data_IF_415838890967
#
_entry.id   IF_415838890967
#
_cell.length_a   1.000
_cell.length_b   1.000
_cell.length_c   1.000
_cell.angle_alpha   90.00
_cell.angle_beta   90.00
_cell.angle_gamma   90.00
#
_symmetry.space_group_name_H-M   'P 1'
#
loop_
_entity.id
_entity.type
_entity.pdbx_description
1 polymer ?
#
# COMPACT_ATOMS: atom_id res chain seq x y z
N UNK A 1 -25.31 -28.18 2.33
CA UNK A 1 -25.34 -27.23 2.47
C UNK A 1 -24.16 -26.37 2.24
N UNK A 2 -24.85 -25.37 1.69
CA UNK A 2 -23.66 -24.17 1.25
C UNK A 2 -23.17 -23.56 2.50
N UNK A 3 -21.72 -24.11 2.89
CA UNK A 3 -21.78 -22.61 4.03
C UNK A 3 -21.39 -21.27 3.85
N UNK A 4 -22.15 -20.87 4.34
CA UNK A 4 -22.39 -19.31 4.06
C UNK A 4 -20.22 -19.28 4.66
N UNK A 5 -19.96 -18.55 3.41
CA UNK A 5 -18.66 -18.43 3.99
C UNK A 5 -18.92 -16.77 4.54
N UNK A 6 -18.43 -16.57 5.84
CA UNK A 6 -18.18 -15.56 6.35
C UNK A 6 -17.74 -14.36 5.53
N UNK A 7 -18.80 -13.18 5.05
CA UNK A 7 -17.91 -11.77 4.75
C UNK A 7 -17.04 -11.24 5.66
N UNK A 8 -15.64 -11.21 5.63
CA UNK A 8 -14.68 -10.71 6.25
C UNK A 8 -14.58 -9.44 6.06
N UNK A 9 -13.98 -7.71 6.91
CA UNK A 9 -13.96 -6.71 6.56
C UNK A 9 -12.63 -6.46 6.84
N UNK A 10 -11.97 -6.50 5.09
CA UNK A 10 -10.30 -6.96 5.30
C UNK A 10 -9.44 -5.35 4.83
N UNK A 11 -8.76 -4.50 5.61
CA UNK A 11 -8.42 -3.31 5.73
C UNK A 11 -6.72 -3.58 5.09
N UNK A 12 -6.27 -3.07 3.40
CA UNK A 12 -5.28 -2.67 3.45
C UNK A 12 -4.74 -1.49 3.77
N UNK A 13 -3.75 -1.00 4.40
CA UNK A 13 -3.12 -0.11 5.20
C UNK A 13 -1.25 -0.04 4.92
N UNK A 14 -1.18 0.53 4.32
CA UNK A 14 0.26 1.54 4.15
C UNK A 14 0.84 2.09 5.11
N UNK A 15 2.08 1.83 5.68
CA UNK A 15 2.49 2.09 6.76
C UNK A 15 3.66 3.00 6.71
N UNK A 16 3.32 4.44 7.42
CA UNK A 16 4.57 5.50 7.27
C UNK A 16 5.16 4.77 8.80
N UNK A 17 6.06 6.24 9.20
CA UNK A 17 6.83 6.18 10.12
C UNK A 17 6.20 7.00 11.35
N UNK A 18 5.23 7.57 11.49
CA UNK A 18 4.81 8.51 12.34
C UNK A 18 4.95 8.15 13.72
N UNK A 19 5.04 6.67 14.31
CA UNK A 19 5.51 6.10 15.69
C UNK A 19 6.49 6.89 16.13
N UNK A 20 7.92 6.62 15.58
CA UNK A 20 8.83 7.08 15.20
C UNK A 20 8.89 8.72 15.16
N UNK A 21 7.88 9.13 14.60
CA UNK A 21 8.49 10.66 14.59
C UNK A 21 7.49 11.57 16.11
N UNK A 22 6.75 10.58 16.77
CA UNK A 22 5.67 11.00 17.57
C UNK A 22 6.23 10.85 18.78
N UNK A 23 6.99 9.41 18.93
CA UNK A 23 7.72 8.93 20.02
C UNK A 23 8.71 9.72 20.55
N UNK A 24 9.54 10.41 19.37
CA UNK A 24 10.42 11.61 19.66
C UNK A 24 10.09 12.97 20.31
N UNK A 25 8.66 12.94 20.72
CA UNK A 25 8.30 14.40 21.26
C UNK A 25 7.67 13.52 22.76
N UNK A 26 7.70 12.65 23.20
CA UNK A 26 7.09 12.01 24.80
C UNK A 26 8.43 11.95 24.98
N UNK A 27 8.23 11.29 26.37
CA UNK A 27 9.19 11.22 27.29
C UNK A 27 10.00 10.37 27.39
N UNK A 28 10.90 10.11 26.78
CA UNK A 28 11.45 8.39 26.18
C UNK A 28 13.08 8.57 27.14
N UNK A 29 13.71 7.41 27.34
CA UNK A 29 15.22 7.04 27.07
C UNK A 29 16.03 7.74 26.64
N UNK A 30 16.88 8.30 27.38
CA UNK A 30 17.65 9.52 26.34
C UNK A 30 18.59 8.76 25.47
N UNK A 31 18.78 7.79 25.64
CA UNK A 31 19.88 6.56 24.29
C UNK A 31 18.80 5.83 22.92
N UNK A 32 17.50 5.52 23.45
CA UNK A 32 16.34 5.12 22.72
C UNK A 32 16.44 6.39 21.72
N UNK A 33 15.94 7.66 22.57
CA UNK A 33 15.33 8.83 22.11
C UNK A 33 16.57 8.87 20.51
N UNK A 34 18.26 8.30 20.68
CA UNK A 34 18.99 8.64 20.07
C UNK A 34 19.04 7.54 18.95
N UNK A 35 18.54 6.67 19.81
CA UNK A 35 18.26 5.24 18.55
C UNK A 35 17.63 5.75 16.77
N UNK A 36 16.17 6.29 17.53
CA UNK A 36 15.47 6.76 17.21
C UNK A 36 15.44 8.06 15.89
N UNK A 37 16.50 8.86 16.72
CA UNK A 37 16.88 10.10 15.90
C UNK A 37 17.42 9.47 14.36
N UNK A 38 18.87 9.08 15.25
CA UNK A 38 19.40 8.29 14.32
C UNK A 38 18.87 7.48 12.82
N UNK A 39 18.03 6.35 13.18
CA UNK A 39 16.88 5.97 12.24
C UNK A 39 16.28 6.90 11.15
N UNK A 40 15.34 7.58 11.60
CA UNK A 40 14.47 8.51 11.30
C UNK A 40 15.54 9.59 10.27
N UNK A 41 16.76 9.86 10.37
CA UNK A 41 17.52 10.60 9.55
C UNK A 41 17.84 9.87 8.74
N UNK A 42 18.38 8.67 8.96
CA UNK A 42 19.28 7.85 8.04
C UNK A 42 18.74 7.62 6.23
N UNK A 43 19.63 7.34 5.27
CA UNK A 43 19.25 6.81 4.51
C UNK A 43 18.23 5.54 4.38
N UNK A 44 17.50 5.43 3.37
CA UNK A 44 16.75 4.16 3.39
C UNK A 44 17.33 2.80 3.02
N UNK A 45 17.64 1.64 3.97
CA UNK A 45 18.61 0.93 3.80
C UNK A 45 19.89 0.67 4.12
N UNK A 46 20.20 2.04 4.88
CA UNK A 46 21.62 2.31 5.45
C UNK A 46 21.91 1.21 6.68
N UNK A 47 22.79 1.06 7.36
CA UNK A 47 23.21 0.26 8.43
C UNK A 47 22.27 1.04 9.84
N UNK A 48 22.58 2.30 9.63
CA UNK A 48 21.52 3.36 10.68
C UNK A 48 20.20 2.90 10.61
N UNK A 49 19.57 3.09 9.36
CA UNK A 49 18.12 2.92 9.02
C UNK A 49 17.84 1.20 9.53
N UNK A 50 18.75 0.27 9.14
CA UNK A 50 18.35 -1.05 9.10
C UNK A 50 18.67 -1.58 10.95
N UNK A 51 19.36 -0.88 11.67
CA UNK A 51 19.37 -1.47 13.41
C UNK A 51 18.36 -1.74 14.00
N UNK A 52 16.82 -0.77 13.33
CA UNK A 52 15.93 -0.96 14.04
C UNK A 52 15.18 -2.08 13.28
N UNK A 53 15.65 -2.28 12.55
CA UNK A 53 14.63 -4.01 12.21
C UNK A 53 15.00 -4.96 13.58
N UNK A 54 16.89 -5.11 14.10
CA UNK A 54 16.90 -6.04 15.50
C UNK A 54 16.41 -5.82 16.26
N UNK A 55 15.37 -4.66 16.02
CA UNK A 55 14.98 -4.28 17.62
C UNK A 55 13.65 -4.61 17.79
N UNK A 56 13.04 -5.27 16.26
CA UNK A 56 11.56 -5.68 16.46
C UNK A 56 11.57 -7.15 17.49
N UNK A 57 12.24 -8.02 18.47
CA UNK A 57 11.94 -8.56 19.42
C UNK A 57 11.45 -8.21 20.59
N UNK A 58 10.40 -9.04 20.99
CA UNK A 58 9.79 -8.39 22.35
C UNK A 58 10.92 -8.73 23.58
N UNK A 59 12.19 -8.81 23.35
CA UNK A 59 12.82 -8.53 24.49
C UNK A 59 13.59 -7.10 24.46
N UNK A 60 13.58 -6.43 22.87
CA UNK A 60 14.26 -5.32 22.74
C UNK A 60 13.70 -4.07 23.61
N UNK A 61 14.59 -2.98 24.71
CA UNK A 61 14.48 -2.35 25.60
C UNK A 61 13.32 -1.16 24.37
N UNK A 62 14.13 -0.58 23.10
CA UNK A 62 13.90 -0.06 22.23
C UNK A 62 12.60 -0.30 22.22
N UNK A 63 12.08 -1.50 21.53
CA UNK A 63 10.74 -1.76 21.28
C UNK A 63 9.25 -1.73 22.18
N UNK A 64 9.80 -2.36 23.72
CA UNK A 64 9.07 -2.48 24.59
C UNK A 64 8.53 -0.87 24.96
N UNK A 65 9.41 0.12 25.13
CA UNK A 65 9.30 1.43 25.55
C UNK A 65 8.35 2.39 24.64
N UNK A 66 8.90 2.28 23.27
CA UNK A 66 8.04 2.62 22.05
C UNK A 66 6.75 2.02 22.02
N UNK A 67 6.43 0.47 22.08
CA UNK A 67 5.26 -0.09 22.37
C UNK A 67 4.29 0.59 23.38
N UNK A 68 4.92 0.86 24.57
CA UNK A 68 4.21 1.31 25.43
C UNK A 68 3.89 2.73 25.61
N UNK A 69 4.60 3.38 24.93
CA UNK A 69 3.99 4.57 24.77
C UNK A 69 2.42 4.44 23.51
N UNK A 70 2.25 3.77 22.47
CA UNK A 70 1.46 3.52 21.75
C UNK A 70 0.48 2.75 22.72
N UNK A 71 0.44 2.06 23.69
CA UNK A 71 -0.55 1.47 23.95
C UNK A 71 -1.20 1.88 25.19
N UNK A 72 -0.48 3.67 25.62
CA UNK A 72 -1.22 4.38 26.23
C UNK A 72 -2.04 5.24 25.77
N UNK A 73 -1.83 5.84 24.11
CA UNK A 73 -2.29 7.20 23.10
C UNK A 73 -2.28 6.18 22.09
N UNK A 74 -2.71 5.41 21.39
CA UNK A 74 -2.22 4.96 19.67
C UNK A 74 -2.84 5.40 18.95
N UNK A 75 -3.77 6.13 18.85
CA UNK A 75 -4.68 7.16 17.74
C UNK A 75 -3.76 8.00 17.44
N UNK A 76 -3.48 8.81 18.54
CA UNK A 76 -2.03 9.79 18.97
C UNK A 76 -0.60 9.51 18.29
N UNK A 77 -0.35 8.13 18.38
CA UNK A 77 0.85 7.97 18.04
C UNK A 77 0.89 7.30 17.03
N UNK A 78 0.49 6.76 16.06
CA UNK A 78 -0.12 6.12 15.12
C UNK A 78 -1.00 6.65 14.02
N UNK A 79 -0.67 6.92 12.78
CA UNK A 79 -1.48 7.60 11.94
C UNK A 79 -2.34 6.39 11.31
N UNK A 80 -1.71 5.11 11.31
CA UNK A 80 -2.70 3.81 10.57
C UNK A 80 -3.42 3.36 11.56
N UNK A 81 -3.41 3.86 13.27
CA UNK A 81 -4.21 3.54 14.23
C UNK A 81 -5.27 4.21 14.17
N UNK A 82 -5.36 5.63 14.06
CA UNK A 82 -5.83 6.43 13.55
C UNK A 82 -6.54 6.57 12.45
N UNK A 83 -6.65 5.99 11.54
CA UNK A 83 -7.40 5.87 10.53
C UNK A 83 -8.31 4.55 10.55
N UNK A 84 -7.27 3.90 11.17
CA UNK A 84 -8.58 2.65 11.85
C UNK A 84 -9.80 2.61 12.60
N UNK A 85 -9.42 3.51 13.58
CA UNK A 85 -10.25 3.71 15.05
C UNK A 85 -11.71 3.89 14.70
N UNK A 86 -12.39 4.48 13.44
CA UNK A 86 -13.88 4.34 13.15
C UNK A 86 -14.18 2.31 13.03
N UNK A 87 -13.70 2.53 12.04
CA UNK A 87 -13.39 0.87 11.95
C UNK A 87 -13.45 -0.24 12.63
N UNK A 88 -12.52 0.21 13.69
CA UNK A 88 -12.30 -0.82 14.93
C UNK A 88 -13.80 -0.60 16.02
N UNK A 89 -14.28 0.61 16.11
CA UNK A 89 -14.86 1.41 17.21
C UNK A 89 -16.53 0.21 16.12
N UNK A 90 -16.79 0.24 15.40
CA UNK A 90 -17.74 0.10 14.39
C UNK A 90 -17.60 -1.96 14.60
N UNK A 91 -16.65 -2.33 14.98
CA UNK A 91 -16.68 -4.00 14.40
C UNK A 91 -16.50 -4.11 12.83
N UNK A 92 -16.30 -3.29 12.03
CA UNK A 92 -15.65 -3.44 10.70
C UNK A 92 -14.72 -4.06 10.54
N UNK A 93 -13.83 -4.41 11.27
CA UNK A 93 -12.34 -4.77 11.10
C UNK A 93 -12.28 -6.47 11.56
N UNK A 94 -12.15 -6.97 10.41
CA UNK A 94 -11.87 -8.82 10.80
C UNK A 94 -10.11 -8.89 10.76
N UNK A 95 -10.09 -8.28 9.59
CA UNK A 95 -8.49 -8.55 9.23
C UNK A 95 -7.62 -7.07 8.37
N UNK A 96 -6.44 -6.97 8.65
CA UNK A 96 -5.80 -5.84 8.45
C UNK A 96 -4.26 -6.29 7.39
N UNK A 97 -4.37 -5.81 7.01
CA UNK A 97 -2.66 -5.77 6.51
C UNK A 97 -2.15 -5.01 5.68
N UNK A 98 -0.75 -4.90 6.90
CA UNK A 98 0.26 -3.82 6.64
C UNK A 98 1.08 -3.79 5.52
N UNK A 99 0.76 -2.72 4.87
CA UNK A 99 1.72 -2.35 3.33
C UNK A 99 2.82 -1.91 3.80
N UNK A 100 3.93 -2.56 4.44
CA UNK A 100 5.38 -1.58 5.06
C UNK A 100 6.06 -1.45 3.82
N UNK A 101 7.22 -0.29 4.07
CA UNK A 101 8.17 0.21 3.65
C UNK A 101 8.92 -0.52 3.90
N UNK A 102 10.20 -0.56 2.75
CA UNK A 102 11.37 -1.41 2.74
C UNK A 102 12.23 -0.89 3.41
N UNK A 103 12.09 -0.29 4.34
CA UNK A 103 13.15 0.30 5.39
C UNK A 103 13.02 -0.07 6.84
N UNK A 104 14.53 0.03 7.58
CA UNK A 104 14.09 -0.63 8.92
C UNK A 104 13.45 0.55 10.20
N UNK A 105 12.82 1.42 9.61
CA UNK A 105 12.13 2.68 10.56
C UNK A 105 10.35 2.19 9.93
N UNK A 106 10.30 1.79 8.81
CA UNK A 106 9.44 1.39 8.11
C UNK A 106 8.54 0.01 9.31
N UNK A 107 9.91 -1.20 8.88
CA UNK A 107 9.02 -2.48 9.27
C UNK A 107 9.43 -2.49 10.71
N UNK A 108 9.71 -1.42 11.75
CA UNK A 108 9.53 -1.25 12.83
C UNK A 108 8.36 -0.99 13.54
N UNK A 109 7.82 0.54 12.94
CA UNK A 109 6.42 0.89 12.48
C UNK A 109 5.20 0.06 12.39
N UNK A 110 5.28 -1.01 11.43
CA UNK A 110 4.46 -1.80 11.15
C UNK A 110 4.24 -2.93 11.81
N UNK A 111 5.50 -3.34 12.63
CA UNK A 111 5.26 -4.41 13.81
C UNK A 111 4.91 -4.23 15.21
N UNK A 112 5.01 -2.37 15.21
CA UNK A 112 4.44 -2.54 16.53
C UNK A 112 3.05 -2.29 16.18
N UNK A 113 2.42 -1.78 15.37
CA UNK A 113 1.02 -1.69 14.84
C UNK A 113 0.44 -2.88 14.81
N UNK A 114 1.26 -4.08 14.01
CA UNK A 114 0.50 -5.59 14.23
C UNK A 114 0.65 -5.71 15.49
N UNK A 115 1.30 -5.84 16.34
CA UNK A 115 1.63 -6.19 17.79
C UNK A 115 -0.08 -5.07 18.82
N UNK A 116 0.03 -4.46 18.49
CA UNK A 116 -1.19 -3.59 18.86
C UNK A 116 -2.62 -4.01 18.22
N UNK A 117 -2.55 -4.74 17.02
CA UNK A 117 -4.07 -4.74 15.97
C UNK A 117 -4.13 -6.37 16.66
N UNK A 118 -3.06 -6.65 17.00
CA UNK A 118 -3.23 -8.07 17.43
C UNK A 118 -3.64 -8.75 18.64
N UNK A 119 -2.81 -7.95 19.47
CA UNK A 119 -3.06 -8.33 20.71
C UNK A 119 -3.86 -7.27 21.94
N UNK A 120 -4.17 -6.21 21.37
CA UNK A 120 -5.49 -5.51 22.23
C UNK A 120 -6.50 -5.58 21.76
N UNK A 121 -6.18 -5.42 20.26
CA UNK A 121 -7.56 -5.03 19.50
C UNK A 121 -8.08 -6.58 19.27
N UNK A 122 -7.46 -7.32 19.01
CA UNK A 122 -7.66 -9.16 19.15
C UNK A 122 -8.14 -8.70 17.21
N UNK A 123 -7.48 -8.41 16.30
CA UNK A 123 -7.57 -8.44 15.12
C UNK A 123 -6.52 -9.45 14.79
N UNK A 124 -6.73 -10.10 13.31
CA UNK A 124 -6.29 -10.84 12.84
C UNK A 124 -5.01 -9.72 11.74
N UNK A 125 -3.34 -9.38 12.17
CA UNK A 125 -2.98 -8.35 11.57
C UNK A 125 -1.98 -9.39 11.03
N UNK A 126 -1.44 -8.97 9.86
CA UNK A 126 -0.08 -9.28 9.07
C UNK A 126 0.70 -7.98 8.23
N UNK A 127 1.99 -7.91 8.38
CA UNK A 127 2.74 -6.84 7.61
C UNK A 127 3.28 -8.00 6.72
N UNK A 128 3.46 -7.18 5.55
CA UNK A 128 4.06 -7.28 4.13
C UNK A 128 4.63 -6.38 4.11
N UNK A 129 5.86 -6.55 3.74
CA UNK A 129 6.99 -5.70 3.54
C UNK A 129 6.86 -6.13 2.19
N UNK A 130 6.94 -4.39 1.42
CA UNK A 130 7.20 -4.01 0.13
C UNK A 130 8.35 -3.78 -0.62
N UNK A 131 8.75 -4.78 -1.10
CA UNK A 131 10.22 -4.24 -1.82
C UNK A 131 10.47 -2.90 -2.63
N UNK A 132 11.55 -2.01 -2.05
CA UNK A 132 11.62 -1.20 -2.88
C UNK A 132 10.65 0.09 -2.37
N UNK A 133 9.79 -0.42 -1.57
CA UNK A 133 8.76 0.74 -0.97
C UNK A 133 9.58 1.69 -0.30
N UNK A 134 9.63 2.61 -0.31
CA UNK A 134 9.98 3.88 0.59
C UNK A 134 11.26 4.13 0.36
N UNK A 135 12.63 3.52 -1.14
CA UNK A 135 13.48 2.79 -0.84
C UNK A 135 13.88 4.21 -2.36
N UNK A 136 13.42 2.70 -3.38
CA UNK A 136 13.44 3.41 -5.10
C UNK A 136 12.11 3.40 -5.58
N UNK A 137 11.81 4.61 -6.32
CA UNK A 137 10.61 5.40 -6.16
C UNK A 137 9.80 4.03 -7.48
N UNK A 138 10.18 4.30 -8.51
CA UNK A 138 9.52 3.60 -9.63
C UNK A 138 9.45 1.92 -8.81
N UNK A 139 10.59 1.44 -8.46
CA UNK A 139 10.62 0.07 -8.56
C UNK A 139 9.42 -0.67 -6.94
N UNK A 140 9.65 0.20 -5.54
CA UNK A 140 8.60 0.69 -4.64
C UNK A 140 7.38 0.71 -5.27
N UNK A 141 7.10 1.62 -5.93
CA UNK A 141 5.52 2.18 -6.99
C UNK A 141 5.11 0.60 -7.65
N UNK A 142 6.00 0.29 -8.32
CA UNK A 142 5.54 -1.24 -8.95
C UNK A 142 5.44 -2.25 -7.70
N UNK A 143 5.74 -2.47 -7.10
CA UNK A 143 6.13 -3.38 -5.94
C UNK A 143 4.69 -3.26 -5.13
N UNK A 144 4.52 -1.85 -4.82
CA UNK A 144 3.27 -1.36 -4.08
C UNK A 144 1.56 -1.93 -4.63
N UNK A 145 2.02 -1.61 -5.95
CA UNK A 145 0.76 -1.96 -6.44
C UNK A 145 0.75 -3.30 -6.99
N UNK A 146 1.66 -4.14 -7.31
CA UNK A 146 1.37 -6.01 -7.58
C UNK A 146 1.38 -6.12 -6.56
N UNK A 147 1.50 -5.93 -5.58
CA UNK A 147 1.29 -6.29 -3.67
C UNK A 147 -0.80 -5.84 -3.91
N UNK A 148 -0.31 -4.61 -3.56
CA UNK A 148 -2.10 -4.15 -3.31
C UNK A 148 -3.26 -4.74 -4.69
N UNK A 149 -2.95 -4.61 -5.69
CA UNK A 149 -3.80 -5.20 -6.44
C UNK A 149 -3.96 -6.96 -6.77
N UNK A 150 -3.02 -7.87 -6.35
CA UNK A 150 -3.24 -9.22 -5.92
C UNK A 150 -3.73 -9.06 -4.92
N UNK A 151 -3.84 -8.58 -3.45
CA UNK A 151 -4.51 -9.11 -2.64
C UNK A 151 -6.24 -8.22 -2.21
N UNK A 152 -6.03 -7.13 -2.97
CA UNK A 152 -7.55 -6.98 -3.55
C UNK A 152 -8.14 -7.90 -4.34
N UNK A 153 -7.12 -8.60 -4.93
CA UNK A 153 -7.95 -9.25 -6.49
C UNK A 153 -8.12 -10.62 -5.45
N UNK A 154 -7.36 -11.07 -4.95
CA UNK A 154 -7.86 -12.33 -3.98
C UNK A 154 -8.90 -12.32 -2.54
N UNK A 155 -9.18 -11.08 -2.21
CA UNK A 155 -10.27 -11.19 -1.12
C UNK A 155 -11.71 -10.60 -1.67
N UNK A 156 -11.61 -10.18 -3.19
CA UNK A 156 -12.85 -9.48 -3.39
C UNK A 156 -13.37 -11.04 -4.02
N UNK A 157 -12.20 -11.52 -5.10
CA UNK A 157 -12.78 -12.86 -5.78
C UNK A 157 -12.97 -13.87 -4.64
N UNK A 158 -13.02 -13.76 -3.01
CA UNK A 158 -13.14 -14.57 -1.82
C UNK A 158 -14.82 -14.34 -1.30
N UNK A 159 -15.05 -13.28 -1.86
CA UNK A 159 -16.51 -12.50 -1.26
C UNK A 159 -16.30 -11.64 0.03
N UNK A 160 -14.87 -10.92 -0.03
CA UNK A 160 -14.87 -10.30 1.04
C UNK A 160 -14.83 -8.87 0.67
N UNK A 161 -15.05 -7.95 1.98
CA UNK A 161 -15.40 -6.39 1.56
C UNK A 161 -13.91 -5.79 1.66
N UNK A 162 -13.65 -5.51 1.06
CA UNK A 162 -12.02 -4.63 1.26
C UNK A 162 -11.87 -2.90 1.26
N UNK A 163 -11.41 -2.46 2.11
CA UNK A 163 -11.02 -1.51 2.05
C UNK A 163 -9.42 -0.89 2.44
N UNK A 164 -9.47 0.02 1.36
CA UNK A 164 -7.96 0.41 1.19
C UNK A 164 -7.36 1.82 2.21
N UNK A 165 -6.66 2.00 3.22
CA UNK A 165 -6.64 3.52 3.61
C UNK A 165 -4.98 4.33 3.03
N UNK A 166 -5.67 5.29 2.42
CA UNK A 166 -4.62 6.07 1.74
C UNK A 166 -4.45 7.10 2.88
N UNK A 167 -3.79 7.18 4.08
CA UNK A 167 -3.51 8.12 5.20
C UNK A 167 -2.37 8.25 5.08
N UNK A 168 -1.65 6.93 5.16
CA UNK A 168 -0.08 6.71 5.11
C UNK A 168 0.64 6.80 3.72
N UNK A 169 2.06 7.69 3.88
CA UNK A 169 2.72 7.34 2.42
C UNK A 169 2.82 8.77 1.51
N UNK A 170 3.79 8.67 0.61
CA UNK A 170 3.80 9.64 -0.02
C UNK A 170 2.43 9.68 -1.15
N UNK A 171 2.50 10.95 -1.28
CA UNK A 171 1.38 11.31 -2.26
C UNK A 171 1.07 10.68 -3.94
N UNK A 172 1.99 10.33 -4.41
CA UNK A 172 2.46 9.79 -5.96
C UNK A 172 1.74 8.67 -5.57
N UNK A 173 2.34 7.66 -4.94
CA UNK A 173 2.39 6.44 -4.61
C UNK A 173 0.36 6.16 -4.32
N UNK A 174 0.47 7.09 -3.17
CA UNK A 174 -1.21 6.92 -2.87
C UNK A 174 -2.56 7.13 -3.42
N UNK A 175 -1.72 7.77 -4.79
CA UNK A 175 -2.53 8.47 -5.42
C UNK A 175 -2.40 6.93 -6.77
N UNK A 176 -1.74 6.32 -7.14
CA UNK A 176 -1.90 5.45 -7.57
C UNK A 176 -2.34 4.28 -7.28
N UNK A 177 -2.12 3.69 -5.45
CA UNK A 177 -2.81 2.93 -5.11
C UNK A 177 -4.31 3.52 -5.13
N UNK A 178 -4.68 4.29 -4.84
CA UNK A 178 -6.36 4.86 -4.79
C UNK A 178 -7.13 4.57 -6.31
N UNK A 179 -6.05 4.65 -7.44
CA UNK A 179 -6.63 5.02 -9.24
C UNK A 179 -6.97 3.23 -8.98
N UNK A 180 -5.63 2.02 -8.25
CA UNK A 180 -5.78 0.82 -8.70
C UNK A 180 -7.08 0.23 -8.00
N UNK A 181 -7.18 0.82 -6.57
CA UNK A 181 -8.46 0.19 -5.55
C UNK A 181 -9.64 0.52 -6.34
N UNK A 182 -9.61 1.65 -7.23
CA UNK A 182 -11.27 1.86 -7.78
C UNK A 182 -11.21 0.72 -9.41
N UNK A 183 -10.45 0.80 -9.94
CA UNK A 183 -10.19 0.08 -11.04
C UNK A 183 -10.90 -1.80 -10.21
N UNK A 184 -10.31 -1.82 -9.15
CA UNK A 184 -10.55 -2.97 -8.68
C UNK A 184 -11.80 -2.85 -7.80
N UNK A 185 -12.42 -2.03 -7.65
CA UNK A 185 -13.92 -2.12 -7.11
C UNK A 185 -14.05 -2.87 -5.77
N UNK A 186 -12.84 -2.16 -5.16
CA UNK A 186 -13.08 -1.73 -3.43
C UNK A 186 -14.23 -1.19 -3.07
N UNK A 187 -14.43 -1.88 -1.51
CA UNK A 187 -16.07 -1.27 -0.79
C UNK A 187 -15.60 0.07 0.02
N UNK A 188 -14.91 0.40 -0.09
CA UNK A 188 -14.49 2.19 0.23
C UNK A 188 -12.77 2.13 0.04
N UNK A 189 -12.25 4.16 -0.02
CA UNK A 189 -11.04 4.17 0.85
C UNK A 189 -11.51 4.92 1.03
N UNK A 190 -10.47 5.11 1.74
CA UNK A 190 -10.22 6.16 3.31
C UNK A 190 -9.14 7.05 4.02
N UNK A 191 -9.31 7.85 4.40
CA UNK A 191 -8.28 8.82 4.65
C UNK A 191 -8.31 9.44 5.97
N UNK A 192 -7.20 9.67 7.02
CA UNK A 192 -7.60 11.10 8.02
C UNK A 192 -6.47 12.16 7.32
N UNK A 193 -7.77 13.65 7.09
CA UNK A 193 -6.96 14.72 6.82
C UNK A 193 -6.29 15.01 8.00
N UNK A 194 -5.07 15.58 7.80
CA UNK A 194 -4.37 16.10 8.64
C UNK A 194 -4.66 17.56 9.65
N UNK A 195 -5.53 18.12 9.23
CA UNK A 195 -5.72 19.61 9.59
C UNK A 195 -7.30 19.13 10.76
N UNK A 196 -8.28 18.22 10.47
CA UNK A 196 -9.00 18.09 10.96
C UNK A 196 -9.24 16.81 11.42
N UNK A 197 -8.56 16.17 11.35
CA UNK A 197 -8.17 14.61 12.47
C UNK A 197 -9.18 14.13 12.16
N UNK A 198 -10.22 14.25 11.00
CA UNK A 198 -11.46 12.96 10.98
C UNK A 198 -11.30 12.43 9.83
N UNK A 199 -11.58 11.38 9.79
CA UNK A 199 -12.15 10.43 9.19
C UNK A 199 -12.57 10.46 8.11
N UNK A 200 -11.86 10.58 6.40
CA UNK A 200 -12.98 10.92 5.50
C UNK A 200 -13.01 9.42 4.10
N UNK A 201 -14.42 8.94 4.34
CA UNK A 201 -14.17 7.81 2.98
C UNK A 201 -14.39 8.75 1.85
N UNK A 202 -13.44 8.11 0.86
CA UNK A 202 -13.49 8.63 -0.24
C UNK A 202 -14.88 8.54 -1.22
N UNK A 203 -15.45 9.17 -1.89
CA UNK A 203 -16.71 8.46 -2.98
C UNK A 203 -15.88 7.76 -3.67
N UNK A 204 -16.42 5.98 -3.78
CA UNK A 204 -15.82 5.24 -4.21
C UNK A 204 -16.44 4.98 -5.96
N UNK A 205 -15.91 6.12 -6.70
CA UNK A 205 -16.40 5.83 -7.97
C UNK A 205 -16.10 4.25 -9.03
N UNK A 206 -17.23 3.61 -9.22
CA UNK A 206 -16.75 2.66 -9.71
C UNK A 206 -16.08 3.05 -11.56
N UNK A 207 -15.09 3.01 -11.50
CA UNK A 207 -14.16 3.40 -12.47
C UNK A 207 -14.03 2.00 -13.39
N UNK A 208 -13.59 2.19 -14.78
CA UNK A 208 -12.95 1.43 -15.31
C UNK A 208 -12.62 1.91 -16.79
N UNK A 209 -11.23 1.35 -17.32
CA UNK A 209 -10.37 1.54 -18.13
C UNK A 209 -11.51 1.63 -19.54
N UNK A 210 -11.80 2.68 -20.75
CA UNK A 210 -12.60 2.47 -21.80
C UNK A 210 -12.33 1.39 -22.42
N UNK A 211 -13.30 0.73 -23.27
CA UNK A 211 -13.04 -0.38 -23.94
C UNK A 211 -11.96 -0.64 -24.72
N UNK A 212 -12.44 0.55 -25.84
CA UNK A 212 -10.95 0.68 -26.79
C UNK A 212 -9.47 0.71 -26.03
N UNK A 213 -9.78 1.43 -25.16
CA UNK A 213 -7.86 1.29 -24.74
C UNK A 213 -7.86 -0.09 -23.91
N UNK A 214 -8.75 -0.57 -23.25
CA UNK A 214 -8.71 -1.98 -22.26
C UNK A 214 -7.89 -2.79 -23.31
N UNK A 215 -8.55 -3.46 -24.33
CA UNK A 215 -8.50 -4.28 -25.68
C UNK A 215 -7.08 -4.03 -26.11
N UNK A 216 -6.84 -2.57 -26.63
CA UNK A 216 -5.68 -2.63 -27.31
C UNK A 216 -4.68 -3.25 -26.09
N UNK A 217 -4.41 -2.25 -25.18
CA UNK A 217 -3.51 -2.39 -23.94
C UNK A 217 -3.54 -4.24 -23.73
N UNK A 218 -4.76 -4.80 -23.64
CA UNK A 218 -5.10 -6.81 -23.54
C UNK A 218 -3.87 -7.25 -24.69
N UNK A 219 -4.22 -6.98 -26.13
CA UNK A 219 -3.78 -7.32 -26.97
C UNK A 219 -2.25 -7.07 -26.97
N UNK A 220 -1.60 -5.99 -26.64
CA UNK A 220 -0.01 -5.50 -26.66
C UNK A 220 0.31 -6.27 -25.59
N UNK A 221 -0.26 -6.31 -24.05
CA UNK A 221 -0.07 -7.71 -22.98
C UNK A 221 0.33 -9.01 -23.35
N UNK A 222 -0.85 -9.65 -24.07
CA UNK A 222 -0.35 -10.35 -24.29
C UNK A 222 0.45 -11.21 -25.61
N UNK A 223 0.57 -10.00 -26.45
CA UNK A 223 1.83 -10.13 -27.87
C UNK A 223 2.94 -10.01 -27.18
N UNK A 224 3.12 -9.29 -26.27
CA UNK A 224 4.58 -8.79 -25.59
C UNK A 224 5.09 -9.80 -24.97
N UNK A 225 4.34 -10.67 -23.91
CA UNK A 225 4.67 -11.73 -23.54
C UNK A 225 5.27 -12.91 -24.31
N UNK A 226 4.39 -13.15 -25.28
CA UNK A 226 4.92 -14.49 -26.21
C UNK A 226 6.10 -13.44 -27.26
N UNK A 227 6.55 -12.50 -27.86
CA UNK A 227 6.83 -11.94 -28.64
C UNK A 227 7.97 -11.15 -28.30
N UNK A 228 7.61 -10.74 -27.54
CA UNK A 228 8.62 -9.26 -27.03
C UNK A 228 7.89 -7.80 -27.61
N UNK A 229 6.68 -7.84 -28.32
CA UNK A 229 6.53 -6.46 -28.95
C UNK A 229 5.21 -6.72 -29.20
N UNK A 230 4.22 -5.86 -29.58
CA UNK A 230 3.16 -5.81 -30.67
C UNK A 230 3.63 -4.81 -31.54
N UNK A 231 3.24 -5.13 -33.18
CA UNK A 231 3.36 -4.25 -34.07
C UNK A 231 2.86 -3.32 -34.46
N UNK A 232 3.23 -2.32 -34.33
CA UNK A 232 2.29 -0.38 -34.73
C UNK A 232 1.36 -0.52 -35.32
N UNK A 233 1.78 -1.35 -36.65
CA UNK A 233 0.28 -1.11 -37.45
C UNK A 233 -0.91 -1.95 -37.21
N UNK A 234 -0.42 -2.81 -36.29
CA UNK A 234 -1.12 -3.76 -35.69
C UNK A 234 -2.90 -2.89 -34.33
N UNK A 235 -2.66 -1.79 -34.51
CA UNK A 235 -3.28 -0.80 -33.77
C UNK A 235 -3.32 0.18 -34.53
N UNK A 236 -4.81 0.89 -34.09
CA UNK A 236 -5.36 2.21 -34.80
C UNK A 236 -4.59 3.21 -34.63
N UNK A 237 -4.25 4.01 -35.38
CA UNK A 237 -3.34 5.07 -35.15
C UNK A 237 -3.79 6.07 -34.27
N UNK A 238 -4.83 6.50 -34.49
CA UNK A 238 -5.26 7.07 -33.57
C UNK A 238 -5.13 6.92 -31.47
N UNK A 239 -5.87 5.77 -31.62
CA UNK A 239 -5.31 4.56 -30.53
C UNK A 239 -3.55 4.92 -29.57
N UNK A 240 -3.29 4.41 -30.83
CA UNK A 240 -1.39 4.28 -30.59
C UNK A 240 -1.26 5.63 -30.21
N UNK A 241 -1.22 6.62 -30.60
CA UNK A 241 -1.09 7.99 -30.89
C UNK A 241 -1.24 8.30 -29.02
N UNK A 242 -2.63 8.22 -28.90
CA UNK A 242 -3.46 8.40 -27.42
C UNK A 242 -2.59 7.88 -26.47
N UNK A 243 -2.00 6.08 -26.71
CA UNK A 243 -1.61 5.75 -25.56
C UNK A 243 -0.10 6.27 -25.36
N UNK A 244 0.34 6.43 -26.23
CA UNK A 244 1.60 7.03 -26.58
C UNK A 244 1.69 8.51 -25.69
N UNK A 245 0.78 9.54 -26.42
CA UNK A 245 1.06 10.67 -25.29
C UNK A 245 0.88 10.37 -23.94
N UNK A 246 -0.23 9.26 -23.67
CA UNK A 246 -0.65 9.06 -22.05
C UNK A 246 0.60 8.27 -21.40
N UNK A 247 1.42 8.41 -21.88
CA UNK A 247 2.59 7.29 -21.59
C UNK A 247 2.68 6.09 -20.84
N UNK A 248 1.12 5.46 -21.49
CA UNK A 248 0.91 3.91 -21.67
C UNK A 248 1.71 2.86 -21.99
N UNK A 249 2.18 3.42 -23.11
CA UNK A 249 3.42 2.56 -23.92
C UNK A 249 4.54 3.39 -24.21
N UNK A 250 5.71 2.46 -25.07
CA UNK A 250 6.51 2.98 -25.55
C UNK A 250 6.65 2.08 -27.24
N UNK A 251 7.10 3.14 -27.98
CA UNK A 251 7.43 2.49 -29.50
C UNK A 251 8.87 2.49 -29.53
N UNK A 252 9.22 1.66 -30.08
CA UNK A 252 10.72 1.36 -30.29
C UNK A 252 10.95 1.24 -32.00
N UNK A 253 12.07 1.87 -32.89
CA UNK A 253 12.14 2.07 -34.30
C UNK A 253 10.97 2.53 -34.86
N UNK A 254 10.16 3.10 -34.16
CA UNK A 254 8.82 3.17 -35.01
C UNK A 254 7.88 2.00 -35.31
N UNK A 255 8.12 1.07 -34.66
CA UNK A 255 7.50 -0.31 -35.50
C UNK A 255 7.02 -1.51 -34.18
N UNK A 256 7.62 -1.34 -32.98
CA UNK A 256 7.46 -2.15 -31.73
C UNK A 256 7.00 -1.29 -30.87
N UNK A 257 5.54 -1.80 -30.28
CA UNK A 257 4.60 -1.11 -29.01
C UNK A 257 5.26 -2.02 -28.20
N UNK A 258 5.30 -1.76 -26.62
CA UNK A 258 5.45 -2.12 -25.34
C UNK A 258 5.44 -1.34 -24.50
N UNK A 259 4.34 -2.12 -23.72
CA UNK A 259 3.39 -1.83 -21.92
C UNK A 259 4.60 -1.07 -21.33
N UNK A 260 4.56 0.01 -20.70
CA UNK A 260 5.01 0.76 -19.43
C UNK A 260 5.11 -0.55 -18.47
N UNK A 261 5.48 -0.05 -17.65
CA UNK A 261 5.88 -1.70 -16.69
C UNK A 261 4.74 -1.34 -15.45
N UNK A 262 4.26 -0.20 -15.46
CA UNK A 262 3.41 0.12 -14.24
C UNK A 262 1.48 -0.53 -14.70
N UNK A 263 1.70 -0.46 -16.10
CA UNK A 263 0.34 -1.18 -16.47
C UNK A 263 0.78 -2.69 -16.73
N UNK A 264 1.62 -3.07 -17.07
CA UNK A 264 1.72 -4.67 -16.81
C UNK A 264 1.55 -5.35 -15.64
N UNK A 265 1.71 -4.46 -14.53
CA UNK A 265 1.32 -4.39 -13.28
C UNK A 265 0.03 -4.44 -12.99
N UNK A 266 -0.87 -3.59 -13.50
CA UNK A 266 -2.32 -3.11 -13.09
C UNK A 266 -3.41 -4.62 -13.56
N UNK A 267 -3.15 -4.30 -15.44
CA UNK A 267 -3.88 -4.78 -16.06
C UNK A 267 -4.09 -6.39 -16.31
N UNK A 268 -3.46 -6.93 -15.39
CA UNK A 268 -3.30 -8.72 -15.28
C UNK A 268 -4.83 -8.70 -14.18
N UNK A 269 -4.85 -7.57 -13.61
CA UNK A 269 -6.06 -7.37 -11.92
C UNK A 269 -7.54 -6.94 -12.59
N UNK A 270 -7.25 -5.78 -14.06
CA UNK A 270 -8.42 -5.10 -14.45
C UNK A 270 -9.33 -6.05 -14.99
N UNK A 271 -10.55 -6.30 -14.64
CA UNK A 271 -11.46 -7.46 -15.21
C UNK A 271 -12.76 -6.09 -16.57
N UNK A 272 -12.37 -6.99 -17.48
CA UNK A 272 -13.26 -6.61 -18.59
C UNK A 272 -14.97 -6.37 -18.39
#
# INVERSE_FOLDING_TARGET
MLEHKVTMHVHLVTTGTSIVANALKKDISEDIKNTLIKAKLATPGSPEDLELKEHVSITSRVFNEVYTIVVKDPYTMSAELNSLKYFLENGLVDKVLLLSTDTGVGYFCSSIVKKYLSEKAGIDTEVKVVKGFGVVFEEGLMSLLDTACKLISEYKKAGHKVYVCATAGFKPETSFLIIAAFLLNVDSVYYIHENFREHVELPSIPLTVKAVYLNELKKIYEREKLHGFLPADEIEENVLKELSERRLVTIEDQKKVKLKKWIKVLLPYIES
#
